data_IF_987261395109
#
_entry.id   IF_987261395109
#
_cell.length_a   1.000
_cell.length_b   1.000
_cell.length_c   1.000
_cell.angle_alpha   90.00
_cell.angle_beta   90.00
_cell.angle_gamma   90.00
#
_symmetry.space_group_name_H-M   'P 1'
#
loop_
_entity.id
_entity.type
_entity.pdbx_description
1 polymer ?
#
# COMPACT_ATOMS: atom_id res chain seq x y z
N UNK A 1 -17.22 -27.71 13.89
CA UNK A 1 -17.20 -26.44 12.93
C UNK A 1 -15.75 -26.45 12.11
N UNK A 2 -15.77 -26.32 10.83
CA UNK A 2 -14.44 -25.70 10.24
C UNK A 2 -14.64 -24.50 10.05
N UNK A 3 -13.74 -24.07 11.30
CA UNK A 3 -13.28 -22.44 11.00
C UNK A 3 -12.22 -22.82 10.12
N UNK A 4 -12.50 -21.01 9.42
CA UNK A 4 -11.61 -20.62 8.19
C UNK A 4 -10.29 -20.53 8.46
N UNK A 5 -9.71 -20.26 7.60
CA UNK A 5 -8.01 -20.21 6.86
C UNK A 5 -7.62 -18.96 7.47
N UNK A 6 -7.00 -17.90 8.64
CA UNK A 6 -7.01 -17.25 8.73
C UNK A 6 -5.61 -16.72 7.83
N UNK A 7 -4.42 -17.86 7.18
CA UNK A 7 -3.40 -17.56 6.59
C UNK A 7 -4.16 -17.18 4.76
N UNK A 8 -5.05 -17.83 4.61
CA UNK A 8 -5.83 -17.31 3.21
C UNK A 8 -7.63 -17.09 3.65
N UNK A 9 -7.38 -15.60 3.93
CA UNK A 9 -8.83 -15.35 4.57
C UNK A 9 -9.93 -15.18 3.17
N UNK A 10 -11.02 -15.56 3.40
CA UNK A 10 -12.17 -15.91 2.42
C UNK A 10 -12.35 -14.08 1.90
N UNK A 11 -12.86 -13.75 0.50
CA UNK A 11 -13.13 -12.71 0.23
C UNK A 11 -14.84 -12.47 0.69
N UNK A 12 -14.46 -10.83 0.66
CA UNK A 12 -16.16 -10.50 0.97
C UNK A 12 -16.83 -10.51 -0.19
N UNK A 13 -18.01 -10.99 -0.53
CA UNK A 13 -18.83 -11.60 -1.93
C UNK A 13 -19.72 -10.07 -2.04
N UNK A 14 -19.76 -9.13 -1.42
CA UNK A 14 -20.38 -8.00 -1.45
C UNK A 14 -18.92 -6.65 -0.94
N UNK A 15 -18.51 -6.42 -0.96
CA UNK A 15 -17.66 -5.17 -0.65
C UNK A 15 -18.46 -3.81 -1.26
N UNK A 16 -17.96 -2.70 -0.17
CA UNK A 16 -18.93 -1.68 -0.43
C UNK A 16 -18.14 -0.52 -0.05
N UNK A 17 -17.11 -0.62 0.86
CA UNK A 17 -16.42 0.36 1.25
C UNK A 17 -14.77 0.72 0.05
N UNK A 18 -15.41 1.45 -0.69
CA UNK A 18 -14.53 1.50 -2.19
C UNK A 18 -13.63 3.06 -1.96
N UNK A 19 -12.37 2.62 -2.66
CA UNK A 19 -11.50 4.22 -2.07
C UNK A 19 -10.63 4.08 -3.55
N UNK A 20 -10.64 5.00 -3.99
CA UNK A 20 -9.72 5.55 -5.24
C UNK A 20 -7.90 5.98 -4.86
N UNK A 21 -7.31 5.05 -5.52
CA UNK A 21 -5.71 5.60 -5.16
C UNK A 21 -5.37 6.62 -6.14
N UNK A 22 -4.83 7.55 -6.29
CA UNK A 22 -4.34 8.65 -7.47
C UNK A 22 -2.86 8.43 -6.91
N UNK A 23 -2.12 8.09 -7.49
CA UNK A 23 -0.81 8.13 -7.63
C UNK A 23 0.19 9.42 -8.70
N UNK A 24 0.48 10.33 -8.67
CA UNK A 24 1.25 11.04 -9.63
C UNK A 24 3.22 11.13 -9.47
N UNK A 25 3.33 10.67 -10.41
CA UNK A 25 4.98 10.41 -10.69
C UNK A 25 5.88 11.61 -11.46
N UNK A 26 6.26 12.43 -11.01
CA UNK A 26 7.18 13.67 -12.05
C UNK A 26 8.77 12.85 -12.28
N UNK A 27 8.40 11.70 -12.69
CA UNK A 27 9.73 11.57 -13.14
C UNK A 27 10.61 11.59 -14.77
N UNK A 28 11.41 11.52 -14.63
CA UNK A 28 12.54 12.17 -15.84
C UNK A 28 12.14 11.48 -17.03
N UNK A 29 11.52 10.08 -17.35
CA UNK A 29 11.11 9.42 -18.20
C UNK A 29 9.84 8.76 -17.80
N UNK A 30 9.29 7.82 -18.96
CA UNK A 30 8.34 6.82 -18.66
C UNK A 30 8.46 5.22 -17.97
N UNK A 31 6.98 5.20 -17.13
CA UNK A 31 7.77 3.76 -16.70
C UNK A 31 7.05 2.85 -16.87
N UNK A 32 8.06 1.21 -16.61
CA UNK A 32 7.78 0.53 -17.75
C UNK A 32 6.48 -0.64 -16.73
N UNK A 33 6.09 -0.40 -16.04
CA UNK A 33 4.84 -0.59 -15.15
C UNK A 33 4.45 0.41 -13.82
N UNK A 34 3.35 0.68 -13.81
CA UNK A 34 2.39 0.98 -12.70
C UNK A 34 1.47 0.61 -11.87
N UNK A 35 1.66 -0.19 -10.77
CA UNK A 35 0.17 -0.90 -9.75
C UNK A 35 0.58 -0.28 -8.58
N UNK A 36 -0.83 -0.55 -7.78
CA UNK A 36 -0.80 0.18 -6.40
C UNK A 36 -0.56 -1.43 -5.74
N UNK A 37 -0.07 -1.24 -4.43
CA UNK A 37 0.21 -2.24 -3.43
C UNK A 37 -0.82 -1.79 -2.43
N UNK A 38 -1.34 -2.76 -1.64
CA UNK A 38 -2.67 -2.50 -0.79
C UNK A 38 -1.65 -3.98 0.70
N UNK A 39 -1.79 -3.79 1.82
CA UNK A 39 -1.10 -4.57 2.74
C UNK A 39 -2.40 -4.70 3.94
N UNK A 40 -3.23 -5.96 4.01
CA UNK A 40 -4.44 -6.20 5.09
C UNK A 40 -3.66 -6.53 6.64
N UNK A 41 -3.94 -6.64 7.25
CA UNK A 41 -3.66 -6.97 8.31
C UNK A 41 -5.38 -7.37 9.26
N UNK A 42 -4.65 -8.15 10.79
CA UNK A 42 -5.96 -8.40 11.59
C UNK A 42 -6.08 -6.98 12.75
N UNK A 43 -6.92 -5.88 12.75
CA UNK A 43 -6.92 -4.65 13.84
C UNK A 43 -6.96 -4.96 14.96
N UNK A 44 -7.74 -6.34 15.62
CA UNK A 44 -8.28 -6.83 16.50
C UNK A 44 -7.56 -8.01 17.62
N UNK A 45 -6.58 -7.47 17.66
CA UNK A 45 -5.32 -8.96 18.35
C UNK A 45 -6.11 -9.57 19.33
N UNK A 46 -6.75 -9.18 19.83
CA UNK A 46 -7.85 -10.05 21.15
C UNK A 46 -8.36 -11.29 20.43
N UNK A 47 -8.61 -11.36 19.12
CA UNK A 47 -9.55 -12.34 18.41
C UNK A 47 -8.80 -13.50 17.84
N UNK A 48 -7.16 -13.53 18.27
CA UNK A 48 -6.64 -14.42 18.14
C UNK A 48 -5.96 -15.42 19.71
N UNK A 49 -4.80 -16.54 18.87
CA UNK A 49 -4.12 -16.73 20.53
C UNK A 49 -3.07 -16.60 21.21
N UNK A 50 -3.42 -16.17 22.31
CA UNK A 50 -2.13 -15.38 23.02
C UNK A 50 -1.49 -16.59 23.27
N UNK A 51 0.20 -16.10 23.03
CA UNK A 51 1.48 -16.61 23.85
C UNK A 51 1.37 -16.45 25.40
N UNK A 52 1.21 -17.56 25.81
CA UNK A 52 0.60 -16.85 27.62
C UNK A 52 2.14 -16.53 28.11
N UNK A 53 2.98 -17.02 27.46
CA UNK A 53 4.53 -16.88 28.15
C UNK A 53 5.39 -15.96 27.43
N UNK A 54 4.83 -15.59 26.62
CA UNK A 54 5.49 -14.44 25.58
C UNK A 54 4.31 -13.08 26.15
N UNK A 55 3.08 -12.76 26.53
CA UNK A 55 2.38 -12.01 26.42
C UNK A 55 2.18 -11.15 25.62
N UNK A 56 2.28 -12.09 24.29
CA UNK A 56 1.44 -11.49 22.78
C UNK A 56 0.65 -12.35 22.00
N UNK A 57 -0.38 -11.74 21.07
CA UNK A 57 -1.16 -12.33 20.60
C UNK A 57 -0.28 -13.23 18.53
N UNK A 58 -0.90 -13.93 18.84
CA UNK A 58 -0.32 -14.72 17.44
C UNK A 58 -1.06 -13.98 16.22
N UNK A 59 -0.22 -13.08 15.34
CA UNK A 59 -1.12 -12.39 14.63
C UNK A 59 -1.17 -13.66 13.45
N UNK A 60 -2.31 -13.84 12.33
CA UNK A 60 -2.14 -14.08 11.13
C UNK A 60 -1.26 -13.64 10.07
N UNK A 61 -0.75 -13.95 9.25
CA UNK A 61 0.00 -13.30 8.04
C UNK A 61 -0.61 -11.99 7.48
N UNK A 62 0.15 -11.02 7.28
CA UNK A 62 -0.17 -10.02 6.42
C UNK A 62 -0.98 -10.36 4.97
N UNK A 63 -1.83 -9.96 4.44
CA UNK A 63 -2.13 -10.11 3.05
C UNK A 63 -2.09 -8.94 2.60
N UNK A 64 -0.77 -9.13 1.52
CA UNK A 64 -0.56 -8.52 0.42
C UNK A 64 -1.42 -8.30 -1.46
N UNK A 65 -2.46 -7.33 -1.48
CA UNK A 65 -2.89 -6.93 -2.81
C UNK A 65 -2.45 -6.56 -4.02
N UNK A 66 -2.11 -6.41 -5.02
CA UNK A 66 -1.87 -5.43 -5.92
C UNK A 66 -3.33 -4.89 -6.83
N UNK A 67 -3.19 -3.36 -6.62
CA UNK A 67 -4.23 -2.70 -6.80
C UNK A 67 -4.04 -2.31 -8.67
N UNK A 68 -5.06 -2.61 -9.61
CA UNK A 68 -4.77 -2.19 -10.99
C UNK A 68 -4.78 -0.67 -11.15
N UNK A 69 -3.64 -0.35 -12.02
CA UNK A 69 -3.63 1.18 -12.02
C UNK A 69 -3.46 1.38 -13.56
N UNK A 70 -4.93 2.27 -13.60
CA UNK A 70 -4.76 3.00 -14.93
C UNK A 70 -4.38 4.35 -15.17
N UNK A 71 -3.31 4.58 -16.44
CA UNK A 71 -2.88 5.96 -16.46
C UNK A 71 -3.93 6.99 -16.42
N UNK A 72 -4.20 7.48 -16.47
CA UNK A 72 -5.19 9.07 -16.84
C UNK A 72 -4.48 10.32 -17.47
N UNK A 73 -3.24 10.55 -17.22
CA UNK A 73 -2.50 11.47 -17.71
C UNK A 73 -1.45 11.20 -18.16
N UNK A 74 -0.05 12.06 -18.33
CA UNK A 74 1.32 12.06 -18.79
C UNK A 74 2.23 11.30 -17.50
N UNK A 75 1.86 11.77 -16.06
CA UNK A 75 1.93 11.60 -15.10
C UNK A 75 1.26 11.05 -13.39
N UNK A 76 -0.41 10.91 -14.10
CA UNK A 76 -1.07 10.19 -13.22
C UNK A 76 -1.42 8.99 -13.69
N UNK A 77 -1.95 8.15 -12.60
CA UNK A 77 -2.13 6.75 -12.28
C UNK A 77 -3.71 6.55 -11.68
N UNK A 78 -4.63 6.46 -12.04
CA UNK A 78 -5.60 5.53 -10.67
C UNK A 78 -5.67 4.60 -10.34
N UNK A 79 -6.04 3.88 -9.63
CA UNK A 79 -6.49 2.17 -9.39
C UNK A 79 -8.11 2.61 -8.30
N UNK A 80 -8.57 1.58 -7.84
CA UNK A 80 -9.87 1.23 -6.91
C UNK A 80 -9.20 0.17 -6.06
N UNK A 81 -9.42 0.20 -4.72
CA UNK A 81 -9.78 -0.94 -3.84
C UNK A 81 -10.96 -0.69 -2.82
N UNK A 82 -11.29 -1.59 -1.93
CA UNK A 82 -12.03 -2.02 -1.20
C UNK A 82 -11.72 -2.18 0.29
N UNK A 83 -11.77 -1.21 1.22
CA UNK A 83 -11.34 -1.44 2.59
C UNK A 83 -11.99 -2.64 3.46
N UNK A 84 -13.45 -3.49 2.74
CA UNK A 84 -13.89 -4.69 3.11
C UNK A 84 -13.55 -5.96 2.36
N UNK A 85 -12.57 -5.91 1.32
CA UNK A 85 -12.54 -6.66 0.39
C UNK A 85 -12.05 -8.24 0.97
N UNK A 86 -11.47 -8.08 2.39
CA UNK A 86 -11.50 -9.45 3.18
C UNK A 86 -12.39 -9.99 4.08
N UNK A 87 -13.00 -10.94 3.85
CA UNK A 87 -14.26 -11.42 4.75
C UNK A 87 -13.51 -11.72 5.98
N UNK A 88 -13.94 -10.64 6.93
CA UNK A 88 -14.02 -11.34 8.61
C UNK A 88 -14.68 -12.46 8.94
N UNK A 89 -13.91 -13.23 10.15
CA UNK A 89 -13.94 -14.21 10.61
C UNK A 89 -13.86 -15.28 11.82
N UNK A 90 -14.59 -15.76 12.37
CA UNK A 90 -13.75 -16.67 14.06
C UNK A 90 -12.99 -17.55 13.37
N UNK A 91 -11.92 -17.32 13.23
CA UNK A 91 -10.80 -18.05 12.68
C UNK A 91 -10.40 -19.41 13.88
N UNK A 92 -10.46 -18.63 15.35
CA UNK A 92 -10.11 -19.71 16.63
C UNK A 92 -10.73 -19.69 17.37
N UNK A 93 -12.67 -19.17 17.46
CA UNK A 93 -13.50 -19.39 18.29
C UNK A 93 -13.25 -18.45 19.33
N UNK A 94 -12.60 -17.46 19.19
CA UNK A 94 -12.29 -16.53 19.76
C UNK A 94 -12.83 -15.24 20.25
N UNK A 95 -13.64 -14.96 18.81
CA UNK A 95 -14.73 -13.20 18.19
C UNK A 95 -14.19 -13.59 16.52
N UNK A 96 -14.41 -12.82 16.61
CA UNK A 96 -14.52 -11.98 15.08
C UNK A 96 -13.45 -11.63 14.90
N UNK A 97 -12.01 -12.15 13.60
CA UNK A 97 -11.27 -10.99 13.38
C UNK A 97 -11.68 -10.14 12.14
N UNK A 98 -11.21 -9.22 12.51
CA UNK A 98 -11.42 -7.72 11.66
C UNK A 98 -9.99 -7.05 11.05
N UNK A 99 -10.16 -7.71 9.12
CA UNK A 99 -8.96 -7.57 8.59
C UNK A 99 -9.50 -5.71 7.98
N UNK A 100 -8.20 -5.23 8.17
CA UNK A 100 -8.18 -3.69 7.49
C UNK A 100 -7.12 -3.63 6.94
N UNK A 101 -7.10 -3.01 6.16
CA UNK A 101 -5.94 -2.12 5.25
C UNK A 101 -5.06 -1.12 5.84
N UNK A 102 -3.88 -1.45 6.26
CA UNK A 102 -3.18 -1.29 7.29
C UNK A 102 -2.03 -0.15 6.50
N UNK A 103 -1.55 -0.63 4.99
CA UNK A 103 -0.81 0.49 4.45
C UNK A 103 -1.12 0.39 3.24
N UNK A 104 -0.44 1.42 2.37
CA UNK A 104 -1.36 1.47 0.56
C UNK A 104 -0.21 2.22 0.06
N UNK A 105 -0.02 2.03 -1.38
CA UNK A 105 1.00 2.79 -2.42
C UNK A 105 0.88 2.83 -3.59
N UNK A 106 1.77 3.97 -3.93
CA UNK A 106 2.08 3.56 -5.90
C UNK A 106 3.31 2.25 -5.63
N UNK A 107 3.47 1.26 -6.59
CA UNK A 107 5.12 1.15 -7.18
C UNK A 107 4.95 1.11 -8.73
N UNK A 108 6.20 1.89 -8.89
CA UNK A 108 6.05 2.16 -10.11
C UNK A 108 7.85 1.87 -10.52
N UNK A 109 7.37 0.65 -11.60
CA UNK A 109 8.46 0.09 -12.54
C UNK A 109 9.65 0.36 -13.93
N UNK A 110 10.79 0.78 -13.84
CA UNK A 110 11.79 1.07 -14.55
C UNK A 110 12.58 0.47 -14.53
N UNK A 111 12.89 -0.39 -15.84
CA UNK A 111 14.46 -0.93 -15.91
C UNK A 111 14.67 -2.52 -14.95
N UNK A 112 13.35 -2.59 -14.12
CA UNK A 112 13.94 -3.55 -13.30
C UNK A 112 13.91 -3.42 -11.71
N UNK A 113 13.66 -1.39 -11.78
CA UNK A 113 13.74 -1.43 -10.65
C UNK A 113 12.41 -0.85 -10.32
N UNK A 114 12.56 -0.78 -8.99
CA UNK A 114 10.83 -0.55 -8.54
C UNK A 114 11.53 0.54 -7.55
N UNK A 115 10.56 1.91 -7.24
CA UNK A 115 9.90 2.67 -6.71
C UNK A 115 8.41 2.93 -5.98
N UNK A 116 8.77 3.01 -4.82
CA UNK A 116 7.55 2.76 -4.02
C UNK A 116 7.51 4.17 -3.48
N UNK A 117 5.87 4.29 -3.24
CA UNK A 117 5.50 5.62 -2.29
C UNK A 117 4.37 5.29 -1.89
N UNK A 118 4.20 5.64 -0.53
CA UNK A 118 2.83 5.13 0.17
C UNK A 118 2.70 5.67 1.45
N UNK A 119 1.77 5.11 2.61
CA UNK A 119 1.64 5.45 3.99
C UNK A 119 0.81 4.28 4.36
N UNK A 120 0.77 4.27 5.59
CA UNK A 120 -0.43 4.10 6.27
C UNK A 120 -1.72 4.45 5.61
N UNK A 121 -2.68 3.78 5.94
CA UNK A 121 -4.11 4.39 4.94
C UNK A 121 -4.64 5.42 5.55
N UNK A 122 -4.74 5.20 7.35
CA UNK A 122 -5.34 6.47 8.51
C UNK A 122 -4.84 7.47 7.75
N UNK A 123 -2.80 7.11 7.46
CA UNK A 123 -2.23 8.52 7.85
C UNK A 123 -2.38 8.98 6.20
N UNK A 124 -3.11 8.39 5.23
CA UNK A 124 -2.99 9.02 3.30
C UNK A 124 -4.37 9.58 4.12
N UNK A 125 -5.30 8.87 4.67
CA UNK A 125 -6.76 9.31 4.62
C UNK A 125 -7.50 10.68 5.86
N UNK A 126 -5.76 10.60 6.65
CA UNK A 126 -5.58 12.44 7.38
C UNK A 126 -5.03 13.26 6.87
N UNK A 127 -3.88 13.02 6.13
CA UNK A 127 -2.86 14.07 5.53
C UNK A 127 -3.69 14.73 4.37
N UNK A 128 -4.58 13.72 3.46
CA UNK A 128 -4.58 13.71 2.39
C UNK A 128 -3.42 13.19 0.98
N UNK A 129 -2.21 13.23 1.59
CA UNK A 129 -1.23 12.80 0.29
C UNK A 129 -0.05 12.75 1.07
N UNK A 130 0.56 11.61 0.57
CA UNK A 130 2.16 11.71 1.06
C UNK A 130 2.82 11.76 -0.33
N UNK A 131 3.73 12.58 0.11
CA UNK A 131 4.78 12.74 -1.12
C UNK A 131 6.31 12.26 -0.49
N UNK A 132 7.24 11.65 -1.84
CA UNK A 132 8.58 10.66 -1.75
C UNK A 132 9.24 11.30 -2.67
N UNK A 133 10.49 11.04 -2.78
CA UNK A 133 11.20 12.13 -3.46
C UNK A 133 12.53 10.93 -3.82
N UNK A 134 12.73 10.66 -5.13
CA UNK A 134 13.60 9.88 -5.53
C UNK A 134 14.54 10.59 -6.45
N UNK A 135 15.80 10.13 -6.43
CA UNK A 135 17.29 10.38 -7.29
C UNK A 135 16.51 10.37 -8.68
N UNK A 136 17.15 11.14 -9.53
CA UNK A 136 17.32 11.06 -11.16
C UNK A 136 18.22 9.75 -11.67
N UNK A 137 19.40 10.26 -10.79
CA UNK A 137 20.45 9.30 -11.21
C UNK A 137 19.92 7.31 -10.84
N UNK A 138 19.26 7.19 -10.30
CA UNK A 138 18.84 5.79 -9.68
C UNK A 138 17.93 5.31 -11.05
N UNK A 139 16.71 6.68 -11.16
CA UNK A 139 15.57 6.31 -12.52
C UNK A 139 16.72 6.14 -13.56
N UNK A 140 17.53 6.77 -13.93
CA UNK A 140 18.42 6.77 -15.33
C UNK A 140 19.48 5.48 -15.38
N UNK A 141 19.70 4.49 -14.11
CA UNK A 141 20.61 4.04 -14.09
C UNK A 141 19.87 2.17 -14.19
N UNK A 142 20.68 1.83 -15.55
CA UNK A 142 20.43 0.43 -16.03
C UNK A 142 20.60 -0.53 -15.92
N UNK A 143 21.73 -0.77 -15.13
CA UNK A 143 22.84 -2.00 -14.20
C UNK A 143 22.31 -1.73 -12.61
N UNK A 144 21.55 -1.40 -11.93
CA UNK A 144 20.98 -1.43 -10.63
C UNK A 144 19.87 -2.19 -10.73
N UNK A 145 19.56 -3.47 -10.41
CA UNK A 145 18.49 -4.22 -9.90
C UNK A 145 17.72 -4.05 -8.55
N UNK A 146 18.35 -3.35 -7.78
CA UNK A 146 18.10 -3.00 -6.25
C UNK A 146 17.00 -2.16 -6.80
N UNK A 147 15.90 -2.20 -5.78
CA UNK A 147 14.72 -1.23 -5.69
C UNK A 147 15.63 0.19 -5.48
N UNK A 148 14.70 1.33 -5.94
CA UNK A 148 14.78 2.57 -5.53
C UNK A 148 14.65 3.05 -3.89
N UNK A 149 15.38 3.09 -3.02
CA UNK A 149 15.02 3.45 -1.86
C UNK A 149 14.42 5.35 -1.91
N UNK A 150 13.42 5.03 -1.83
CA UNK A 150 12.38 6.61 -1.48
C UNK A 150 12.97 6.85 -0.38
N UNK A 151 12.89 7.78 -0.01
CA UNK A 151 13.73 8.76 1.25
C UNK A 151 12.22 10.02 1.29
N UNK A 152 11.55 9.91 2.40
CA UNK A 152 10.99 10.74 2.91
C UNK A 152 11.66 12.17 3.40
N UNK A 153 12.21 12.60 2.47
CA UNK A 153 12.80 14.60 2.81
C UNK A 153 12.20 15.14 2.47
N UNK A 154 12.06 15.87 3.71
CA UNK A 154 11.40 17.46 3.66
C UNK A 154 12.12 17.97 2.38
N UNK A 155 11.57 18.84 1.55
CA UNK A 155 12.14 19.35 0.72
C UNK A 155 13.10 20.60 1.00
N UNK A 156 12.70 20.67 2.13
CA UNK A 156 13.22 22.02 2.93
C UNK A 156 14.75 21.28 3.58
N UNK A 157 15.30 19.97 3.05
CA UNK A 157 16.35 19.47 3.73
C UNK A 157 16.78 18.97 2.26
N UNK A 158 16.29 18.71 1.13
CA UNK A 158 17.17 18.74 0.06
C UNK A 158 17.63 19.19 -0.72
N UNK A 159 19.31 19.39 -0.44
CA UNK A 159 19.80 20.65 -0.49
C UNK A 159 20.00 21.01 -2.62
N UNK A 160 19.59 20.19 -2.79
CA UNK A 160 19.74 19.98 -4.51
C UNK A 160 18.26 19.17 -5.05
N UNK A 161 17.10 19.99 -4.69
CA UNK A 161 16.18 19.62 -5.03
C UNK A 161 16.02 19.25 -6.93
N UNK A 162 17.02 20.14 -7.60
CA UNK A 162 16.93 19.46 -8.92
C UNK A 162 17.29 18.22 -9.64
N UNK A 163 18.25 16.97 -8.22
CA UNK A 163 18.46 16.06 -8.41
C UNK A 163 17.42 15.29 -7.93
N UNK A 164 17.01 15.53 -7.68
CA UNK A 164 14.88 14.31 -7.54
C UNK A 164 13.81 14.86 -8.20
N UNK A 165 13.02 13.96 -8.31
CA UNK A 165 11.71 13.52 -8.38
C UNK A 165 10.73 13.35 -7.78
N UNK A 166 9.71 13.79 -7.43
CA UNK A 166 8.07 13.68 -6.90
C UNK A 166 7.51 12.17 -7.13
N UNK A 167 7.32 11.11 -6.25
CA UNK A 167 5.95 10.80 -6.13
C UNK A 167 4.96 10.54 -5.41
N UNK A 168 3.94 11.42 -5.87
CA UNK A 168 2.71 11.67 -4.83
C UNK A 168 1.66 10.34 -4.93
N UNK A 169 1.24 10.02 -3.85
CA UNK A 169 0.19 8.95 -3.65
C UNK A 169 -0.84 9.83 -2.64
N UNK A 170 -2.06 9.52 -3.04
CA UNK A 170 -3.45 10.26 -2.54
C UNK A 170 -4.14 9.18 -2.42
N UNK A 171 -4.85 8.95 -1.20
CA UNK A 171 -6.24 8.53 -1.25
C UNK A 171 -7.78 9.08 -0.79
N UNK A 172 -8.80 8.53 -1.09
CA UNK A 172 -9.93 9.40 -1.13
C UNK A 172 -11.00 8.09 -0.81
N UNK A 173 -12.07 8.51 -0.10
CA UNK A 173 -13.19 7.23 -0.54
C UNK A 173 -13.88 8.09 -1.36
N UNK A 174 -14.34 6.97 -2.81
CA UNK A 174 -15.01 7.07 -3.68
C UNK A 174 -16.34 6.36 -3.41
N UNK A 175 -16.91 7.44 -3.10
CA UNK A 175 -18.66 7.99 -3.36
C UNK A 175 -19.15 7.71 -4.33
N UNK A 176 -20.15 6.02 -4.43
CA UNK A 176 -20.47 5.42 -5.58
C UNK A 176 -22.01 6.43 -6.15
#
# INVERSE_FOLDING_TARGET
MSHGDPDHPDRNPHPVQRYEIIAIAEAPGPWDSVKGYLTYEVVNPACTPENKFLGVHIMPREVGLHIGMTRVDEKTWKGYFYRDYLQDEDYYGLGTCHWDPTSVGGVFVVHGMSFGSGDTLDGLLQKGSETEYFKKSEFLDRSSKIGGYGTILDPAVIRNTEAFFPITVAIREAVQ
#
